data_IF_031256467564
#
_entry.id   IF_031256467564
#
_cell.length_a   1.000
_cell.length_b   1.000
_cell.length_c   1.000
_cell.angle_alpha   90.00
_cell.angle_beta   90.00
_cell.angle_gamma   90.00
#
_symmetry.space_group_name_H-M   'P 1'
#
loop_
_entity.id
_entity.type
_entity.pdbx_description
1 polymer ?
#
# COMPACT_ATOMS: atom_id res chain seq x y z
N UNK A 1 -7.48 -11.18 0.72
CA UNK A 1 -5.95 -11.72 0.73
C UNK A 1 -5.66 -12.58 1.59
N UNK A 2 -6.11 -12.28 3.46
CA UNK A 2 -5.92 -12.62 4.35
C UNK A 2 -6.04 -14.82 4.14
N UNK A 3 -7.52 -14.92 3.88
CA UNK A 3 -7.64 -16.48 4.28
C UNK A 3 -7.04 -16.77 2.60
N UNK A 4 -6.81 -16.72 1.64
CA UNK A 4 -5.52 -17.02 0.83
C UNK A 4 -4.67 -17.27 1.49
N UNK A 5 -3.62 -16.53 2.16
CA UNK A 5 -2.86 -16.52 3.12
C UNK A 5 -3.03 -17.66 3.90
N UNK A 6 -3.96 -17.72 4.39
CA UNK A 6 -4.09 -18.70 4.93
C UNK A 6 -3.99 -20.22 4.83
N UNK A 7 -4.85 -20.37 3.54
CA UNK A 7 -4.64 -21.83 2.54
C UNK A 7 -3.66 -22.23 2.18
N UNK A 8 -2.86 -21.38 2.29
CA UNK A 8 -1.23 -21.21 1.12
C UNK A 8 -0.54 -21.87 2.69
N UNK A 9 -0.61 -21.44 3.19
CA UNK A 9 0.17 -21.41 4.48
C UNK A 9 -0.02 -22.46 5.78
N UNK A 10 -0.94 -23.06 5.85
CA UNK A 10 -1.97 -24.35 6.57
C UNK A 10 -0.82 -25.48 6.24
N UNK A 11 -1.01 -25.67 4.81
CA UNK A 11 -0.28 -26.94 4.60
C UNK A 11 1.19 -26.97 4.83
N UNK A 12 1.93 -25.74 5.01
CA UNK A 12 3.47 -25.60 5.24
C UNK A 12 3.19 -25.76 6.92
N UNK A 13 2.68 -25.66 7.82
CA UNK A 13 2.59 -26.22 9.22
C UNK A 13 2.46 -27.30 9.47
N UNK A 14 3.63 -28.21 10.13
CA UNK A 14 3.14 -29.52 10.34
C UNK A 14 2.23 -29.64 11.53
N UNK A 15 1.49 -30.82 12.14
CA UNK A 15 0.78 -31.24 13.50
C UNK A 15 1.62 -30.82 14.57
N UNK A 16 0.95 -30.63 15.62
CA UNK A 16 2.07 -30.33 16.25
C UNK A 16 2.20 -28.45 16.91
N UNK A 17 2.44 -28.34 14.92
CA UNK A 17 3.41 -26.75 15.19
C UNK A 17 2.01 -25.39 15.68
N UNK A 18 2.66 -24.39 15.33
CA UNK A 18 2.19 -23.04 16.29
C UNK A 18 1.52 -22.06 14.98
N UNK A 19 0.43 -21.67 14.84
CA UNK A 19 0.24 -20.57 14.18
C UNK A 19 0.32 -19.44 15.20
N UNK A 20 1.26 -18.26 15.13
CA UNK A 20 0.82 -17.10 15.04
C UNK A 20 0.06 -16.09 14.01
N UNK A 21 -1.48 -15.63 14.06
CA UNK A 21 -1.90 -15.25 12.89
C UNK A 21 -2.06 -14.02 13.32
N UNK A 22 -1.36 -12.60 12.74
CA UNK A 22 -1.69 -11.54 12.72
C UNK A 22 -2.49 -10.81 11.82
N UNK A 23 -3.86 -10.17 11.74
CA UNK A 23 -4.96 -10.22 10.86
C UNK A 23 -5.64 -9.04 11.18
N UNK A 24 -6.28 -7.89 10.57
CA UNK A 24 -7.72 -7.22 10.90
C UNK A 24 -8.67 -7.73 11.54
N UNK A 25 -8.97 -7.33 12.40
CA UNK A 25 -10.42 -8.09 13.85
C UNK A 25 -11.26 -8.30 12.23
N UNK A 26 -11.90 -7.43 11.66
CA UNK A 26 -12.86 -7.53 10.74
C UNK A 26 -12.94 -8.81 9.83
N UNK A 27 -11.67 -9.16 9.38
CA UNK A 27 -11.61 -10.26 8.82
C UNK A 27 -12.13 -11.66 9.39
N UNK A 28 -12.07 -11.84 10.51
CA UNK A 28 -12.50 -12.98 11.47
C UNK A 28 -14.47 -13.33 11.07
N UNK A 29 -14.85 -13.36 9.81
CA UNK A 29 -16.19 -14.32 9.39
C UNK A 29 -16.32 -15.69 10.34
N UNK A 30 -17.23 -16.03 9.85
CA UNK A 30 -17.74 -17.36 9.95
C UNK A 30 -17.19 -18.26 9.17
N UNK A 31 -16.40 -18.20 8.19
CA UNK A 31 -15.88 -19.00 7.32
C UNK A 31 -14.09 -18.72 8.21
N UNK A 32 -14.08 -17.88 8.27
CA UNK A 32 -12.36 -17.88 8.86
C UNK A 32 -12.00 -18.67 10.22
N UNK A 33 -13.34 -18.42 10.90
CA UNK A 33 -13.27 -18.35 12.60
C UNK A 33 -13.68 -20.21 12.66
N UNK A 34 -14.50 -20.33 11.25
CA UNK A 34 -14.68 -21.99 11.30
C UNK A 34 -13.57 -22.96 10.67
N UNK A 35 -12.55 -22.45 10.07
CA UNK A 35 -11.46 -22.96 9.47
C UNK A 35 -10.68 -23.03 10.72
N UNK A 36 -10.19 -21.56 11.72
CA UNK A 36 -9.41 -21.87 13.11
C UNK A 36 -9.98 -22.79 13.58
N UNK A 37 -10.90 -22.67 13.78
CA UNK A 37 -11.41 -23.36 15.56
C UNK A 37 -11.73 -25.08 14.67
N UNK A 38 -11.62 -25.38 13.49
CA UNK A 38 -11.40 -26.70 13.08
C UNK A 38 -9.82 -27.81 13.18
N UNK A 39 -8.58 -26.40 12.84
CA UNK A 39 -7.83 -26.86 12.79
C UNK A 39 -6.79 -26.94 13.82
N UNK A 40 -7.06 -25.72 14.68
CA UNK A 40 -6.45 -25.66 16.14
C UNK A 40 -7.06 -25.63 16.85
N UNK A 41 -6.24 -26.27 18.38
CA UNK A 41 -6.37 -26.30 19.53
C UNK A 41 -5.90 -25.31 20.72
N UNK A 42 -6.28 -24.79 21.12
CA UNK A 42 -5.51 -24.13 22.74
C UNK A 42 -5.64 -22.73 21.72
N UNK A 43 -6.37 -22.22 21.07
CA UNK A 43 -7.01 -20.79 20.73
C UNK A 43 -6.72 -19.53 21.21
N UNK A 44 -6.35 -18.62 21.11
CA UNK A 44 -6.38 -17.36 21.98
C UNK A 44 -5.81 -16.72 21.34
N UNK A 45 -6.79 -15.10 21.75
CA UNK A 45 -6.56 -14.53 20.41
C UNK A 45 -6.52 -12.76 21.38
N UNK A 46 -5.39 -11.89 20.86
CA UNK A 46 -5.10 -10.66 21.44
C UNK A 46 -5.45 -9.54 20.66
N UNK A 47 -5.61 -8.28 20.70
CA UNK A 47 -5.31 -7.35 20.37
C UNK A 47 -3.75 -7.00 20.08
N UNK A 48 -3.25 -6.39 18.60
CA UNK A 48 -2.02 -5.75 18.52
C UNK A 48 -1.78 -4.69 19.05
N UNK A 49 -0.51 -4.47 20.14
CA UNK A 49 0.13 -3.20 20.53
C UNK A 49 -0.46 -1.80 19.74
N UNK A 50 -0.02 -2.18 18.20
CA UNK A 50 -0.28 -1.41 17.49
C UNK A 50 -1.78 -1.08 17.13
N UNK A 51 -2.79 -0.10 17.61
CA UNK A 51 -3.81 0.13 17.28
C UNK A 51 -4.26 0.46 15.96
N UNK A 52 -3.64 1.29 14.79
CA UNK A 52 -4.04 2.37 13.73
C UNK A 52 -5.07 0.95 12.90
N UNK A 53 -4.47 -0.30 12.85
CA UNK A 53 -4.78 -1.28 12.01
C UNK A 53 -6.12 -2.06 12.55
N UNK A 54 -6.15 -1.52 13.82
CA UNK A 54 -7.46 -2.77 13.95
C UNK A 54 -7.11 -4.27 14.20
N UNK A 55 -5.53 -4.91 14.59
CA UNK A 55 -5.48 -5.66 14.14
C UNK A 55 -5.38 -6.57 15.55
N UNK A 56 -5.42 -8.08 15.52
CA UNK A 56 -5.60 -8.79 16.54
C UNK A 56 -4.30 -10.36 16.15
N UNK A 57 -3.65 -10.68 17.46
CA UNK A 57 -3.07 -11.99 17.13
C UNK A 57 -3.53 -12.74 17.56
N UNK A 58 -3.50 -14.07 16.64
CA UNK A 58 -4.31 -14.94 16.73
C UNK A 58 -2.87 -16.09 17.72
N UNK A 59 -2.95 -17.04 18.06
CA UNK A 59 -2.47 -17.83 18.50
C UNK A 59 -3.10 -19.23 18.58
N UNK A 60 -2.40 -20.26 18.13
CA UNK A 60 -3.19 -21.64 17.76
C UNK A 60 -2.11 -22.92 17.64
N UNK A 61 -2.67 -24.07 18.49
CA UNK A 61 -1.59 -25.28 18.02
C UNK A 61 -2.19 -26.21 16.67
N UNK A 62 -1.77 -26.23 15.88
CA UNK A 62 -2.50 -27.48 14.80
C UNK A 62 -2.89 -28.70 15.38
N UNK A 63 -3.89 -29.39 15.07
CA UNK A 63 -4.43 -30.36 15.63
C UNK A 63 -5.09 -31.38 14.35
N UNK A 64 -4.90 -32.41 14.71
CA UNK A 64 -6.10 -33.75 13.38
C UNK A 64 -7.21 -33.16 14.15
N UNK A 65 -8.40 -33.42 13.19
CA UNK A 65 -9.87 -32.79 13.54
C UNK A 65 -10.45 -34.05 14.39
N UNK A 66 -10.09 -34.95 15.02
CA UNK A 66 -10.53 -36.38 16.07
C UNK A 66 -10.02 -35.84 17.63
N UNK A 67 -8.46 -34.88 17.38
CA UNK A 67 -8.06 -34.89 18.95
C UNK A 67 -8.95 -33.37 19.23
N UNK A 68 -10.05 -33.30 18.55
CA UNK A 68 -10.69 -31.85 19.42
C UNK A 68 -11.47 -32.31 20.11
N UNK A 69 -11.46 -30.68 21.38
CA UNK A 69 -12.07 -31.34 22.26
C UNK A 69 -14.01 -30.13 21.98
N UNK A 70 -14.61 -30.96 22.49
CA UNK A 70 -16.11 -30.41 21.67
C UNK A 70 -16.42 -28.88 22.41
N UNK A 71 -16.53 -28.59 23.96
CA UNK A 71 -17.00 -27.92 24.52
C UNK A 71 -16.18 -26.22 24.54
N UNK A 72 -15.02 -26.75 24.57
CA UNK A 72 -14.28 -25.71 24.34
C UNK A 72 -14.13 -25.00 23.34
N UNK A 73 -14.32 -25.45 22.13
CA UNK A 73 -14.63 -24.91 20.69
C UNK A 73 -15.86 -23.85 20.15
N UNK A 74 -16.70 -24.14 21.23
CA UNK A 74 -17.91 -23.22 20.83
C UNK A 74 -17.91 -22.16 21.32
N UNK A 75 -17.28 -21.41 23.04
CA UNK A 75 -16.93 -20.47 23.41
C UNK A 75 -15.44 -19.87 22.80
N UNK A 76 -14.97 -20.27 22.43
CA UNK A 76 -13.70 -19.93 21.47
C UNK A 76 -14.09 -19.51 20.37
N UNK A 77 -14.77 -19.98 19.36
CA UNK A 77 -15.57 -19.71 17.97
C UNK A 77 -16.62 -18.30 18.32
N UNK A 78 -17.43 -18.36 19.55
CA UNK A 78 -18.01 -17.09 19.53
C UNK A 78 -17.39 -16.13 20.13
N UNK A 79 -16.39 -16.13 20.88
CA UNK A 79 -15.80 -15.20 20.88
C UNK A 79 -14.49 -14.71 19.57
N UNK A 80 -14.02 -15.30 19.05
CA UNK A 80 -13.74 -14.88 17.94
C UNK A 80 -14.43 -13.80 17.17
N UNK A 81 -16.19 -14.35 16.48
CA UNK A 81 -16.80 -13.92 15.68
C UNK A 81 -17.24 -12.66 16.45
N UNK A 82 -17.29 -12.71 17.97
CA UNK A 82 -17.61 -11.23 18.66
C UNK A 82 -16.70 -9.90 18.19
N UNK A 83 -15.80 -10.51 18.47
CA UNK A 83 -14.22 -10.08 18.13
C UNK A 83 -14.44 -9.57 16.39
N UNK A 84 -14.69 -10.03 15.39
CA UNK A 84 -14.72 -9.90 14.31
C UNK A 84 -15.68 -9.14 14.26
N UNK A 85 -16.99 -9.13 14.65
CA UNK A 85 -18.00 -7.98 14.38
C UNK A 85 -17.92 -6.87 15.05
N UNK A 86 -16.74 -6.80 16.10
CA UNK A 86 -16.75 -5.40 16.83
C UNK A 86 -17.68 -5.68 18.11
N UNK A 87 -18.74 -6.30 18.33
CA UNK A 87 -19.52 -6.59 19.17
C UNK A 87 -18.64 -6.79 20.83
N UNK A 88 -17.01 -7.25 20.85
CA UNK A 88 -16.09 -7.55 21.76
C UNK A 88 -14.76 -7.15 21.34
N UNK A 89 -13.93 -6.70 22.45
CA UNK A 89 -12.66 -6.16 22.37
C UNK A 89 -12.02 -7.80 22.62
N UNK A 90 -10.88 -7.59 21.60
CA UNK A 90 -10.13 -9.15 22.36
C UNK A 90 -8.91 -8.07 23.41
N UNK A 91 -8.61 -8.72 25.14
CA UNK A 91 -7.85 -8.49 25.52
C UNK A 91 -6.15 -7.90 25.31
N UNK A 92 -5.51 -7.18 24.93
CA UNK A 92 -4.08 -6.69 24.92
C UNK A 92 -3.09 -7.76 24.99
N UNK A 93 -2.18 -7.97 24.03
CA UNK A 93 -1.14 -8.89 23.90
C UNK A 93 -0.22 -8.39 25.38
N UNK A 94 0.18 -9.53 26.02
CA UNK A 94 0.48 -9.45 27.44
C UNK A 94 2.00 -9.46 26.85
N UNK A 95 2.71 -8.01 27.57
CA UNK A 95 4.51 -8.02 27.72
C UNK A 95 5.24 -8.72 28.21
N UNK A 96 4.52 -9.84 29.28
CA UNK A 96 5.20 -11.28 29.45
C UNK A 96 3.92 -12.48 28.81
N UNK A 97 4.80 -13.65 28.98
CA UNK A 97 4.12 -14.16 28.61
C UNK A 97 3.26 -15.34 29.61
N UNK A 98 2.02 -15.19 29.90
CA UNK A 98 1.24 -16.02 31.08
C UNK A 98 1.17 -17.51 31.06
N UNK A 99 1.27 -17.83 29.95
CA UNK A 99 0.84 -19.56 29.91
C UNK A 99 2.36 -20.15 29.74
N UNK A 100 2.36 -21.41 29.77
CA UNK A 100 3.59 -22.40 28.90
C UNK A 100 4.08 -22.11 27.88
N UNK A 101 5.55 -22.08 27.33
CA UNK A 101 5.55 -22.06 26.08
C UNK A 101 5.60 -22.88 25.62
N UNK A 102 4.87 -22.79 24.03
CA UNK A 102 4.56 -23.60 23.33
C UNK A 102 6.03 -24.33 22.39
N UNK A 103 5.44 -25.54 22.42
CA UNK A 103 6.95 -26.50 22.07
C UNK A 103 6.89 -26.26 20.58
N UNK A 104 8.16 -26.40 19.92
CA UNK A 104 8.04 -26.42 18.24
C UNK A 104 8.42 -27.47 18.31
N UNK A 105 7.64 -28.76 17.44
CA UNK A 105 7.83 -29.80 17.11
C UNK A 105 9.59 -30.27 16.12
N UNK A 106 9.60 -31.56 16.58
CA UNK A 106 10.76 -31.59 15.57
C UNK A 106 10.62 -31.68 14.32
N UNK A 107 11.65 -31.64 13.17
CA UNK A 107 10.85 -32.40 11.88
C UNK A 107 10.95 -33.55 11.63
N UNK A 108 9.67 -34.30 10.97
CA UNK A 108 9.93 -35.39 10.86
C UNK A 108 10.70 -36.18 10.08
N UNK A 109 11.34 -35.35 9.37
CA UNK A 109 12.33 -36.03 8.34
C UNK A 109 13.56 -34.64 8.51
N UNK A 110 14.64 -35.25 8.47
CA UNK A 110 15.64 -34.27 8.29
C UNK A 110 15.88 -33.53 7.06
N UNK A 111 16.53 -32.42 6.91
CA UNK A 111 16.11 -31.40 5.78
C UNK A 111 16.94 -32.08 4.85
N UNK A 112 16.59 -32.68 3.23
CA UNK A 112 17.22 -32.85 2.31
C UNK A 112 18.37 -31.87 1.81
N UNK A 113 18.34 -30.84 2.44
CA UNK A 113 19.06 -29.81 1.79
C UNK A 113 19.57 -28.58 3.23
N UNK A 114 20.15 -28.93 3.69
CA UNK A 114 20.92 -27.74 4.92
C UNK A 114 21.68 -26.72 4.49
N UNK A 115 22.36 -25.87 3.51
CA UNK A 115 23.25 -26.08 2.87
C UNK A 115 23.24 -24.05 3.68
N UNK A 116 24.83 -23.67 4.70
CA UNK A 116 24.97 -21.90 4.02
C UNK A 116 25.46 -21.88 2.85
N UNK A 117 24.87 -21.02 1.73
CA UNK A 117 25.87 -20.56 0.62
C UNK A 117 26.21 -19.25 1.23
N UNK A 118 27.20 -18.95 1.30
CA UNK A 118 28.34 -18.02 1.62
C UNK A 118 29.04 -17.60 -0.07
N UNK A 119 28.34 -17.20 -1.00
CA UNK A 119 29.26 -16.57 -2.28
C UNK A 119 29.99 -15.53 -1.96
N UNK A 120 31.46 -15.64 -2.46
CA UNK A 120 32.00 -14.81 -2.47
C UNK A 120 31.59 -13.66 -3.08
N UNK A 121 32.35 -11.93 -3.58
CA UNK A 121 32.26 -11.35 -4.22
C UNK A 121 32.05 -11.43 -5.48
N UNK A 122 33.00 -12.42 -5.90
CA UNK A 122 33.51 -12.42 -7.46
C UNK A 122 32.13 -13.10 -7.75
N UNK A 123 31.97 -14.48 -6.82
CA UNK A 123 30.96 -15.52 -7.54
C UNK A 123 30.01 -15.22 -7.65
N UNK A 124 29.16 -14.14 -6.91
CA UNK A 124 28.12 -13.50 -6.99
C UNK A 124 27.90 -12.58 -8.45
N UNK A 125 29.19 -11.79 -8.60
CA UNK A 125 29.81 -10.84 -10.10
C UNK A 125 28.80 -11.85 -10.74
N UNK A 126 29.74 -12.70 -10.92
CA UNK A 126 29.48 -14.13 -11.89
C UNK A 126 28.35 -15.03 -12.35
N UNK A 127 27.18 -15.02 -11.11
CA UNK A 127 26.13 -15.58 -11.18
C UNK A 127 24.87 -14.74 -11.71
N UNK A 128 25.35 -13.35 -11.16
CA UNK A 128 24.49 -11.94 -11.66
C UNK A 128 24.50 -11.90 -13.15
N UNK A 129 25.65 -11.97 -13.76
CA UNK A 129 26.02 -11.47 -15.05
C UNK A 129 25.71 -12.77 -16.26
N UNK A 130 25.53 -14.16 -15.12
CA UNK A 130 25.47 -15.66 -16.04
C UNK A 130 23.70 -15.06 -16.36
N UNK A 131 23.14 -15.25 -15.16
CA UNK A 131 21.58 -15.63 -14.76
C UNK A 131 20.85 -13.92 -15.45
N UNK A 132 21.38 -12.93 -15.46
CA UNK A 132 21.41 -11.33 -15.16
C UNK A 132 19.91 -10.96 -15.24
N UNK A 133 18.84 -12.41 -14.38
CA UNK A 133 17.85 -11.99 -14.21
C UNK A 133 16.93 -11.23 -14.75
N UNK A 134 15.81 -10.50 -14.50
CA UNK A 134 14.88 -9.58 -15.22
C UNK A 134 15.69 -8.22 -15.91
N UNK A 135 16.95 -8.16 -15.07
CA UNK A 135 17.67 -6.33 -15.55
C UNK A 135 17.19 -6.64 -17.46
N UNK A 136 17.75 -7.16 -18.14
CA UNK A 136 17.45 -6.83 -19.39
C UNK A 136 15.95 -6.18 -19.88
N UNK A 137 15.28 -7.01 -19.27
CA UNK A 137 14.04 -6.51 -19.56
C UNK A 137 12.99 -5.18 -18.77
N UNK A 138 14.39 -4.62 -18.02
CA UNK A 138 13.51 -3.87 -16.69
C UNK A 138 13.10 -2.80 -17.34
N UNK A 139 13.94 -2.16 -19.06
CA UNK A 139 13.14 -0.55 -19.19
C UNK A 139 11.94 -1.41 -20.28
N UNK A 140 11.77 -2.65 -20.92
CA UNK A 140 10.50 -2.82 -21.29
C UNK A 140 9.33 -3.07 -20.25
N UNK A 141 9.52 -3.51 -18.57
CA UNK A 141 8.49 -3.43 -17.87
C UNK A 141 8.08 -2.27 -17.17
N UNK A 142 9.55 -1.77 -16.93
CA UNK A 142 9.53 -0.41 -15.97
C UNK A 142 9.93 0.79 -16.06
N UNK A 143 10.49 0.81 -18.06
CA UNK A 143 11.19 1.77 -18.21
C UNK A 143 10.00 2.92 -18.72
N UNK A 144 10.28 3.88 -18.37
CA UNK A 144 9.21 5.52 -18.88
C UNK A 144 8.75 5.35 -20.44
N UNK A 145 9.60 4.70 -21.16
CA UNK A 145 9.28 4.43 -22.50
C UNK A 145 7.76 3.68 -23.10
N UNK A 146 7.69 2.78 -22.26
CA UNK A 146 6.47 1.95 -22.40
C UNK A 146 5.22 2.05 -21.98
N UNK A 147 5.06 2.96 -21.29
CA UNK A 147 3.34 3.63 -20.69
C UNK A 147 3.10 4.23 -21.78
N UNK A 148 2.21 3.13 -22.45
CA UNK A 148 0.63 4.05 -23.34
C UNK A 148 0.41 4.60 -21.71
N UNK A 149 0.09 5.68 -22.27
CA UNK A 149 -1.24 6.65 -21.41
C UNK A 149 -2.55 5.25 -21.33
N UNK A 150 -2.70 5.05 -20.18
CA UNK A 150 -3.47 4.32 -19.79
C UNK A 150 -5.18 5.21 -20.03
N UNK A 151 -5.84 4.74 -20.52
CA UNK A 151 -7.56 5.30 -20.79
C UNK A 151 -7.97 5.58 -19.79
N UNK A 152 -7.81 6.55 -19.26
CA UNK A 152 -8.93 6.26 -17.27
C UNK A 152 -10.03 5.59 -17.65
N UNK A 153 -9.94 4.64 -16.31
CA UNK A 153 -11.39 3.85 -16.22
C UNK A 153 -12.46 4.52 -16.49
N UNK A 154 -12.94 5.71 -15.66
CA UNK A 154 -13.70 6.54 -16.09
C UNK A 154 -13.98 7.91 -17.06
N UNK A 155 -14.31 8.27 -17.96
CA UNK A 155 -15.06 9.79 -18.24
C UNK A 155 -14.25 10.39 -17.51
N UNK A 156 -13.27 11.57 -17.87
CA UNK A 156 -13.08 12.66 -17.20
C UNK A 156 -13.90 13.58 -16.89
N UNK A 157 -14.02 14.41 -15.62
CA UNK A 157 -14.78 15.40 -16.03
C UNK A 157 -13.84 16.61 -15.98
N UNK A 158 -14.82 17.97 -16.40
CA UNK A 158 -13.87 19.37 -16.87
C UNK A 158 -13.00 19.36 -15.49
N UNK A 159 -13.22 19.36 -14.84
CA UNK A 159 -12.22 19.86 -13.45
C UNK A 159 -10.69 18.98 -14.01
N UNK A 160 -10.91 17.68 -14.56
CA UNK A 160 -10.05 16.53 -14.46
C UNK A 160 -8.98 17.23 -15.88
N UNK A 161 -10.13 17.73 -17.15
CA UNK A 161 -9.49 17.80 -18.32
C UNK A 161 -9.07 18.89 -17.95
N UNK A 162 -9.45 20.78 -17.40
CA UNK A 162 -8.63 21.75 -16.95
C UNK A 162 -7.69 21.36 -16.25
N UNK A 163 -7.12 20.69 -14.83
CA UNK A 163 -6.17 20.37 -14.63
C UNK A 163 -5.20 19.98 -15.22
N UNK A 164 -5.38 18.19 -16.02
CA UNK A 164 -4.54 18.03 -16.85
C UNK A 164 -3.96 18.74 -18.36
N UNK A 165 -5.03 19.77 -18.35
CA UNK A 165 -4.37 20.86 -19.36
C UNK A 165 -3.61 21.36 -19.24
N UNK A 166 -3.80 22.09 -17.87
CA UNK A 166 -3.13 23.25 -17.24
C UNK A 166 -1.51 22.43 -16.84
N UNK A 167 -1.46 21.46 -16.30
CA UNK A 167 -0.47 20.55 -15.85
C UNK A 167 0.52 20.01 -17.31
N UNK A 168 0.13 20.41 -18.36
CA UNK A 168 0.82 20.18 -19.65
C UNK A 168 0.57 18.24 -19.95
N UNK A 169 0.11 17.53 -19.13
CA UNK A 169 -0.35 16.42 -19.66
C UNK A 169 -1.25 16.01 -20.92
N UNK A 170 -2.13 17.34 -20.87
CA UNK A 170 -2.85 17.18 -22.51
C UNK A 170 -2.52 18.34 -23.03
N UNK A 171 -2.56 18.44 -24.43
CA UNK A 171 -2.52 19.16 -25.16
C UNK A 171 -3.14 18.92 -26.97
N UNK A 172 -3.61 19.75 -27.36
CA UNK A 172 -3.64 19.76 -28.70
C UNK A 172 -4.72 20.52 -29.34
N UNK A 173 -5.57 20.58 -30.55
CA UNK A 173 -6.79 21.15 -30.90
C UNK A 173 -7.59 21.94 -30.19
N UNK A 174 -8.66 22.27 -29.91
CA UNK A 174 -9.67 22.51 -29.02
C UNK A 174 -10.67 23.52 -30.11
N UNK A 175 -11.61 22.84 -30.49
CA UNK A 175 -12.72 23.76 -31.45
C UNK A 175 -13.93 24.18 -30.49
N UNK A 176 -14.09 25.28 -30.31
CA UNK A 176 -15.48 25.97 -29.61
C UNK A 176 -16.65 25.59 -30.32
N UNK A 177 -17.89 25.33 -29.60
CA UNK A 177 -18.88 25.50 -30.26
C UNK A 177 -19.52 26.74 -31.34
N UNK A 178 -18.71 27.67 -31.18
CA UNK A 178 -18.76 29.32 -31.81
C UNK A 178 -17.91 28.85 -33.14
N UNK A 179 -17.03 27.52 -33.34
CA UNK A 179 -16.33 27.70 -34.69
C UNK A 179 -14.66 28.03 -34.11
N UNK A 180 -14.53 28.80 -32.80
CA UNK A 180 -13.12 29.71 -32.71
C UNK A 180 -12.02 27.87 -32.11
N UNK A 181 -10.96 27.94 -33.26
CA UNK A 181 -9.95 27.03 -32.85
C UNK A 181 -8.65 27.22 -32.42
N UNK A 182 -8.26 26.65 -31.22
CA UNK A 182 -7.17 26.47 -30.80
C UNK A 182 -5.88 25.42 -30.17
N UNK A 183 -5.24 25.69 -30.90
CA UNK A 183 -3.88 25.22 -30.35
C UNK A 183 -3.68 25.25 -29.06
N UNK A 184 -3.97 24.14 -27.76
CA UNK A 184 -3.86 24.66 -26.42
C UNK A 184 -2.43 23.80 -25.55
N UNK A 185 -1.65 23.93 -25.05
CA UNK A 185 -0.65 23.37 -24.56
C UNK A 185 -0.37 23.82 -22.75
N UNK A 186 -0.72 23.25 -21.89
CA UNK A 186 -0.57 23.51 -20.51
C UNK A 186 1.12 23.45 -19.95
N UNK A 187 1.39 24.11 -19.55
CA UNK A 187 3.04 24.47 -18.44
C UNK A 187 2.24 25.13 -16.91
N UNK A 188 3.55 24.25 -16.37
CA UNK A 188 3.67 24.81 -14.97
C UNK A 188 5.02 25.06 -14.82
N UNK A 189 5.34 26.32 -13.86
CA UNK A 189 6.32 26.83 -13.56
C UNK A 189 6.43 26.93 -11.97
N UNK A 190 7.72 26.62 -11.42
CA UNK A 190 7.56 26.34 -10.02
C UNK A 190 7.99 28.17 -9.56
N UNK A 191 7.13 29.29 -9.20
CA UNK A 191 7.49 30.47 -8.22
C UNK A 191 7.52 29.82 -6.75
N UNK A 192 8.28 30.70 -6.36
CA UNK A 192 8.76 31.12 -4.92
C UNK A 192 8.25 32.55 -3.98
N UNK A 193 7.59 32.25 -3.31
CA UNK A 193 7.23 33.17 -2.23
C UNK A 193 7.91 33.22 -1.19
N UNK A 194 8.17 34.39 -0.35
CA UNK A 194 8.89 35.01 0.75
C UNK A 194 7.54 35.50 1.85
N UNK A 195 7.52 34.76 2.84
CA UNK A 195 7.20 35.34 3.81
C UNK A 195 7.93 35.66 5.00
N UNK A 196 8.56 37.00 5.75
CA UNK A 196 9.34 37.20 6.95
C UNK A 196 8.36 37.19 7.91
N UNK A 197 8.86 36.51 8.91
CA UNK A 197 7.68 37.00 10.32
C UNK A 197 8.56 37.12 11.21
N UNK A 198 8.64 38.42 11.52
CA UNK A 198 9.61 38.70 13.33
C UNK A 198 8.68 38.10 14.65
N UNK A 199 9.46 37.83 15.65
CA UNK A 199 9.01 37.28 16.50
C UNK A 199 9.93 37.84 18.12
N UNK A 200 9.66 38.84 18.80
CA UNK A 200 9.95 38.93 19.72
C UNK A 200 10.28 38.16 20.86
N UNK A 201 11.57 38.13 21.41
CA UNK A 201 11.40 37.18 22.56
C UNK A 201 11.63 38.03 23.44
N UNK A 202 11.45 36.88 24.94
CA UNK A 202 10.93 37.47 26.32
C UNK A 202 12.51 38.26 26.53
N UNK A 203 13.93 37.99 26.07
CA UNK A 203 14.87 38.58 26.36
C UNK A 203 15.06 39.98 25.52
N UNK A 204 14.18 40.42 24.91
CA UNK A 204 14.46 41.26 23.75
C UNK A 204 15.09 41.31 22.30
N UNK A 205 15.50 40.19 21.93
CA UNK A 205 15.75 39.89 20.86
C UNK A 205 14.86 39.39 20.12
N UNK A 206 14.97 40.07 18.62
CA UNK A 206 14.05 39.97 17.45
C UNK A 206 14.61 38.69 16.85
N UNK A 207 14.14 37.55 16.46
CA UNK A 207 14.09 36.52 15.60
C UNK A 207 13.24 36.52 14.60
N UNK A 208 14.13 36.69 13.38
CA UNK A 208 13.33 36.73 12.23
C UNK A 208 13.61 35.27 11.59
N UNK A 209 11.93 34.42 11.39
CA UNK A 209 11.99 33.61 10.28
C UNK A 209 11.72 34.10 8.80
N UNK A 210 12.26 33.05 8.15
CA UNK A 210 11.87 32.93 6.81
C UNK A 210 11.31 31.94 6.02
N UNK A 211 9.78 32.19 5.49
CA UNK A 211 8.99 30.93 5.11
C UNK A 211 9.45 31.22 3.92
N UNK A 212 9.98 30.35 3.06
CA UNK A 212 10.01 29.85 1.59
C UNK A 212 9.16 29.34 1.37
N UNK A 213 7.99 29.20 0.36
CA UNK A 213 7.04 28.67 0.32
C UNK A 213 7.08 28.63 -1.68
N UNK A 214 7.13 27.29 -1.86
CA UNK A 214 7.15 27.22 -3.47
C UNK A 214 5.50 26.71 -4.00
N UNK A 215 5.23 27.91 -4.95
CA UNK A 215 4.06 27.89 -5.38
C UNK A 215 3.75 27.25 -6.76
N UNK A 216 3.13 26.33 -7.36
CA UNK A 216 3.28 25.89 -8.51
C UNK A 216 2.11 26.61 -9.15
N UNK A 217 2.62 27.07 -10.26
CA UNK A 217 1.93 28.42 -11.27
C UNK A 217 1.11 27.57 -12.66
N UNK A 218 0.11 27.37 -12.45
CA UNK A 218 -0.41 26.75 -14.45
C UNK A 218 -0.16 27.82 -15.34
N UNK A 219 0.02 27.58 -16.07
CA UNK A 219 -0.23 28.57 -17.39
C UNK A 219 -0.45 27.88 -19.04
N UNK A 220 -1.43 28.43 -19.22
CA UNK A 220 -2.16 27.55 -20.92
C UNK A 220 -1.90 28.85 -21.60
N UNK A 221 -0.99 28.40 -23.03
CA UNK A 221 -0.87 28.74 -24.07
C UNK A 221 -1.59 28.49 -25.11
N UNK A 222 -2.83 29.34 -25.89
CA UNK A 222 -3.48 28.76 -26.97
C UNK A 222 -3.35 29.40 -28.14
N UNK A 223 -2.50 29.13 -29.14
CA UNK A 223 -2.58 29.49 -30.52
C UNK A 223 -3.90 29.66 -31.32
N UNK A 224 -4.19 30.69 -31.74
CA UNK A 224 -5.06 30.63 -32.25
C UNK A 224 -5.67 30.56 -33.60
N UNK A 225 -5.68 29.61 -34.34
CA UNK A 225 -6.44 28.95 -35.47
C UNK A 225 -7.36 29.40 -36.36
N UNK A 226 -8.36 29.77 -35.48
CA UNK A 226 -9.48 30.37 -36.25
C UNK A 226 -9.36 31.16 -37.19
N UNK A 227 -9.80 31.34 -38.41
CA UNK A 227 -10.09 31.73 -39.35
C UNK A 227 -10.26 33.13 -39.61
N UNK A 228 -9.97 33.94 -40.15
CA UNK A 228 -10.31 35.37 -39.84
C UNK A 228 -10.98 35.98 -38.36
N UNK A 229 -10.50 35.14 -37.35
CA UNK A 229 -10.19 35.65 -36.30
C UNK A 229 -9.17 37.08 -36.28
N UNK A 230 -9.30 38.39 -35.62
CA UNK A 230 -8.67 39.55 -35.47
C UNK A 230 -7.37 38.97 -34.73
N UNK A 231 -7.23 38.07 -34.06
CA UNK A 231 -6.01 37.15 -33.21
C UNK A 231 -5.54 35.86 -33.97
N UNK A 232 -5.37 35.65 -35.33
CA UNK A 232 -5.62 34.76 -36.09
C UNK A 232 -3.78 34.52 -36.40
N UNK A 233 -3.28 33.59 -35.88
CA UNK A 233 -1.82 33.38 -35.83
C UNK A 233 -1.36 33.80 -34.73
N UNK A 234 -2.47 34.40 -33.47
CA UNK A 234 -1.75 34.88 -32.06
C UNK A 234 -1.20 33.72 -31.37
N UNK A 235 -0.57 34.13 -30.48
CA UNK A 235 -0.05 33.48 -29.12
C UNK A 235 -1.07 33.80 -27.66
N UNK A 236 -1.84 33.39 -27.25
CA UNK A 236 -2.78 34.38 -26.06
C UNK A 236 -2.26 33.53 -24.48
N UNK A 237 -2.42 33.86 -23.84
CA UNK A 237 -2.30 33.48 -22.32
C UNK A 237 -3.63 33.15 -21.95
N UNK A 238 -3.72 32.19 -21.61
CA UNK A 238 -5.32 31.87 -20.48
C UNK A 238 -4.79 31.69 -19.04
N UNK A 239 -5.02 32.73 -17.87
CA UNK A 239 -5.12 32.19 -16.47
C UNK A 239 -5.87 32.22 -16.12
#
# INVERSE_FOLDING_TARGET
>A
LEKLFYQRALPLLQYGGVLIFIVPSYVLDAELVGWLTRHFADLRIYRAVETQFKQVVIFGRRIRQRDQASDSVKATRGLLLQIGQGDAEAEELPLEWPFLPYTVPASPAEPEHFYRVTMEPEQFADEVGRLQGLWPALDTHLGAAQQSLRPPARALSHWHLALALAAGAISGVVTSKTGRVLVVKGDTHKEKTLQTEYTERDDGSVAETRILTDKFVPVIRAWDLTLGSPTWGEVLTIR
#
